data_IF_880425672594
#
_entry.id   IF_880425672594
#
_cell.length_a   1.000
_cell.length_b   1.000
_cell.length_c   1.000
_cell.angle_alpha   90.00
_cell.angle_beta   90.00
_cell.angle_gamma   90.00
#
_symmetry.space_group_name_H-M   'P 1'
#
loop_
_entity.id
_entity.type
_entity.pdbx_description
1 polymer ?
#
# COMPACT_ATOMS: atom_id res chain seq x y z
N UNK A 1 -1.49 -26.55 -17.31
CA UNK A 1 0.44 -26.46 -17.57
C UNK A 1 0.62 -25.28 -16.95
N UNK A 2 1.79 -25.16 -15.79
CA UNK A 2 2.46 -24.49 -15.29
C UNK A 2 3.34 -23.56 -16.33
N UNK A 3 3.27 -22.12 -16.16
CA UNK A 3 3.91 -21.21 -17.03
C UNK A 3 5.28 -20.83 -16.49
N UNK A 4 5.98 -21.54 -16.62
CA UNK A 4 7.60 -21.32 -15.82
C UNK A 4 9.15 -20.55 -16.50
N UNK A 5 8.60 -20.84 -18.17
CA UNK A 5 9.76 -19.84 -19.13
C UNK A 5 9.43 -18.64 -19.21
N UNK A 6 10.09 -17.85 -19.65
CA UNK A 6 10.37 -16.22 -20.35
C UNK A 6 9.38 -16.58 -21.52
N UNK A 7 9.84 -17.64 -22.33
CA UNK A 7 8.88 -17.69 -23.70
C UNK A 7 7.19 -18.16 -23.26
N UNK A 8 7.05 -18.78 -22.40
CA UNK A 8 5.97 -19.12 -22.56
C UNK A 8 5.05 -18.07 -21.49
N UNK A 9 5.64 -17.00 -20.87
CA UNK A 9 5.19 -15.91 -20.16
C UNK A 9 5.07 -15.18 -21.40
N UNK A 10 5.99 -14.33 -22.42
CA UNK A 10 5.60 -13.99 -23.75
C UNK A 10 4.18 -14.39 -23.97
N UNK A 11 4.20 -15.60 -24.68
CA UNK A 11 3.10 -16.10 -25.64
C UNK A 11 2.10 -15.80 -24.66
N UNK A 12 1.70 -16.10 -23.28
CA UNK A 12 0.38 -15.83 -23.09
C UNK A 12 0.11 -14.29 -22.90
N UNK A 13 1.29 -13.53 -22.37
CA UNK A 13 1.14 -12.28 -22.85
C UNK A 13 0.59 -11.45 -24.00
N UNK A 14 1.39 -11.91 -25.05
CA UNK A 14 0.90 -11.62 -26.39
C UNK A 14 -0.49 -12.13 -26.61
N UNK A 15 -1.08 -13.28 -26.55
CA UNK A 15 -2.23 -13.59 -26.28
C UNK A 15 -3.25 -12.93 -26.11
N UNK A 16 -3.32 -12.42 -24.62
CA UNK A 16 -3.57 -11.31 -23.85
C UNK A 16 -4.07 -10.12 -24.66
N UNK A 17 -2.80 -9.58 -24.49
CA UNK A 17 -2.85 -8.24 -25.26
C UNK A 17 -2.73 -7.52 -26.54
N UNK A 18 -2.95 -9.38 -27.21
CA UNK A 18 -2.68 -9.50 -28.89
C UNK A 18 -2.08 -8.00 -29.50
N UNK A 19 -0.75 -8.03 -28.62
CA UNK A 19 0.12 -6.84 -29.62
C UNK A 19 1.63 -7.65 -28.97
N UNK A 20 2.08 -8.03 -30.08
CA UNK A 20 3.50 -8.70 -29.58
C UNK A 20 4.68 -7.57 -28.62
N UNK A 21 4.72 -6.51 -28.87
CA UNK A 21 5.76 -5.26 -28.02
C UNK A 21 5.29 -5.54 -26.93
N UNK A 22 4.22 -5.09 -26.72
CA UNK A 22 3.99 -5.23 -24.94
C UNK A 22 3.97 -6.58 -24.20
N UNK A 23 3.26 -7.51 -25.26
CA UNK A 23 4.31 -9.02 -24.47
C UNK A 23 5.20 -8.97 -24.22
N UNK A 24 6.63 -9.14 -25.24
CA UNK A 24 7.80 -9.26 -25.07
C UNK A 24 8.00 -8.02 -24.08
N UNK A 25 7.71 -6.84 -23.72
CA UNK A 25 7.74 -5.85 -22.22
C UNK A 25 7.54 -7.00 -21.66
N UNK A 26 6.16 -6.98 -21.41
CA UNK A 26 5.64 -8.04 -19.70
C UNK A 26 6.60 -8.95 -19.54
N UNK A 27 6.83 -9.84 -20.23
CA UNK A 27 7.96 -11.04 -20.10
C UNK A 27 9.14 -10.47 -19.79
N UNK A 28 9.69 -9.60 -20.33
CA UNK A 28 11.37 -8.70 -20.06
C UNK A 28 10.75 -8.38 -18.47
N UNK A 29 9.91 -7.80 -18.28
CA UNK A 29 9.86 -7.20 -16.65
C UNK A 29 9.71 -8.10 -15.58
N UNK A 30 8.69 -9.19 -15.79
CA UNK A 30 8.72 -10.48 -15.31
C UNK A 30 9.75 -11.12 -15.08
N UNK A 31 10.86 -11.43 -15.77
CA UNK A 31 11.83 -11.76 -15.82
C UNK A 31 12.72 -10.93 -14.79
N UNK A 32 12.76 -9.78 -14.94
CA UNK A 32 13.22 -8.78 -13.89
C UNK A 32 12.98 -9.00 -12.49
N UNK A 33 11.99 -8.47 -12.24
CA UNK A 33 11.24 -8.37 -11.20
C UNK A 33 11.13 -10.01 -10.26
N UNK A 34 11.08 -11.37 -11.17
CA UNK A 34 10.58 -12.34 -10.39
C UNK A 34 9.36 -12.64 -9.98
N UNK A 35 8.71 -14.17 -9.97
CA UNK A 35 7.71 -14.50 -9.70
C UNK A 35 6.88 -13.79 -8.45
N UNK A 36 7.79 -13.10 -7.57
CA UNK A 36 7.22 -12.80 -6.83
C UNK A 36 6.86 -11.32 -6.52
N UNK A 37 7.23 -10.77 -7.74
CA UNK A 37 7.49 -9.24 -8.07
C UNK A 37 6.39 -8.86 -8.21
N UNK A 38 5.48 -7.54 -8.10
CA UNK A 38 4.29 -6.77 -8.33
C UNK A 38 4.80 -5.88 -9.64
N UNK A 39 3.36 -6.13 -10.57
CA UNK A 39 3.72 -5.69 -12.01
C UNK A 39 2.34 -4.75 -11.59
N UNK A 40 2.23 -3.33 -12.10
CA UNK A 40 1.21 -2.37 -12.12
C UNK A 40 1.26 -1.67 -13.23
N UNK A 41 0.20 -1.46 -14.30
CA UNK A 41 -0.35 -1.11 -15.50
C UNK A 41 -0.62 0.47 -15.41
N UNK A 42 -0.12 1.69 -15.81
CA UNK A 42 -0.61 2.82 -15.48
C UNK A 42 -0.59 3.53 -17.39
N UNK A 43 -1.50 4.33 -17.68
CA UNK A 43 -1.36 5.58 -18.37
C UNK A 43 -0.26 6.11 -18.67
N UNK A 44 0.60 6.30 -19.64
CA UNK A 44 1.52 6.61 -20.42
C UNK A 44 1.46 8.42 -20.27
N UNK A 45 2.01 9.17 -20.58
CA UNK A 45 1.75 10.64 -21.20
C UNK A 45 2.79 10.10 -22.67
N UNK A 46 3.95 9.67 -22.85
CA UNK A 46 4.08 9.13 -23.72
C UNK A 46 3.90 8.78 -24.79
N UNK A 47 3.98 8.07 -26.25
CA UNK A 47 3.17 7.61 -27.21
C UNK A 47 4.20 6.07 -27.35
N UNK A 48 4.97 5.76 -26.26
CA UNK A 48 5.62 4.87 -26.21
C UNK A 48 5.22 4.07 -25.35
N UNK A 49 5.48 2.50 -24.78
CA UNK A 49 5.52 2.24 -23.60
C UNK A 49 6.71 2.30 -22.72
N UNK A 50 6.85 2.35 -21.61
CA UNK A 50 7.67 2.72 -20.79
C UNK A 50 7.73 1.93 -19.34
N UNK A 51 8.99 1.67 -19.32
CA UNK A 51 9.20 0.72 -17.70
C UNK A 51 10.04 1.49 -16.67
N UNK A 52 9.43 1.44 -15.59
CA UNK A 52 10.06 2.26 -14.26
C UNK A 52 9.91 1.06 -13.73
N UNK A 53 11.40 0.87 -12.89
CA UNK A 53 11.05 -0.40 -11.94
C UNK A 53 11.41 0.47 -10.64
N UNK A 54 10.72 0.14 -9.02
CA UNK A 54 10.57 0.96 -8.25
C UNK A 54 10.47 0.01 -7.17
N UNK A 55 10.99 -0.11 -6.01
CA UNK A 55 10.85 -0.79 -4.96
C UNK A 55 9.40 -0.56 -4.45
N UNK A 56 8.72 -1.90 -4.22
CA UNK A 56 7.51 -2.23 -3.46
C UNK A 56 7.31 -3.45 -2.49
N UNK A 57 6.44 -3.10 -2.37
CA UNK A 57 5.34 -4.39 -1.66
C UNK A 57 4.53 -4.52 -1.49
N UNK A 58 3.94 -5.81 -1.67
CA UNK A 58 2.30 -6.16 -2.18
C UNK A 58 2.39 -7.04 -0.27
N UNK A 59 1.24 -6.38 0.71
CA UNK A 59 0.43 -7.53 1.58
C UNK A 59 -0.90 -8.12 1.12
N UNK A 60 -1.25 -9.28 2.01
CA UNK A 60 -2.38 -10.17 1.66
C UNK A 60 -3.65 -9.72 2.48
N UNK A 61 -3.55 -8.12 2.39
CA UNK A 61 -5.09 -7.07 3.56
C UNK A 61 -5.71 -6.13 2.69
N UNK A 62 -6.71 -6.11 2.63
CA UNK A 62 -7.17 -4.86 1.66
C UNK A 62 -8.29 -4.53 2.58
N UNK A 63 -9.23 -3.42 1.53
CA UNK A 63 -9.95 -2.36 2.32
C UNK A 63 -10.77 -2.79 3.21
N UNK A 64 -10.99 -2.07 4.46
CA UNK A 64 -11.74 -2.14 5.89
C UNK A 64 -13.46 -1.97 5.08
N UNK A 65 -13.23 -1.15 4.22
CA UNK A 65 -14.72 -1.00 3.74
C UNK A 65 -14.21 -0.91 2.09
N UNK A 66 -15.86 -0.95 1.18
CA UNK A 66 -15.64 -0.57 0.06
C UNK A 66 -15.78 0.76 -0.20
N UNK A 67 -16.41 1.91 0.75
CA UNK A 67 -16.64 3.62 0.45
C UNK A 67 -15.15 3.46 0.56
N UNK A 68 -14.06 2.97 0.31
CA UNK A 68 -12.72 3.61 0.57
C UNK A 68 -12.09 3.37 -1.43
N UNK A 69 -13.10 2.68 -2.25
CA UNK A 69 -12.55 2.82 -3.37
C UNK A 69 -12.63 4.14 -4.26
N UNK A 70 -11.62 4.14 -5.09
CA UNK A 70 -11.82 5.43 -5.68
C UNK A 70 -12.16 5.16 -7.10
N UNK A 71 -11.63 4.04 -7.83
CA UNK A 71 -12.29 3.69 -9.32
C UNK A 71 -12.82 2.38 -9.06
N UNK A 72 -13.67 2.76 -9.84
CA UNK A 72 -15.07 1.60 -9.37
C UNK A 72 -14.93 0.33 -10.37
N UNK A 73 -14.26 0.89 -11.22
CA UNK A 73 -13.76 -0.26 -12.47
C UNK A 73 -13.18 -1.23 -12.27
N UNK A 74 -12.04 -0.71 -11.94
CA UNK A 74 -10.97 -1.51 -10.88
C UNK A 74 -11.19 -2.14 -9.65
N UNK A 75 -12.50 -1.92 -8.81
CA UNK A 75 -12.57 -1.79 -6.92
C UNK A 75 -11.48 -1.55 -6.52
N UNK A 76 -10.62 -0.58 -6.71
CA UNK A 76 -9.45 -0.27 -5.90
C UNK A 76 -9.52 1.16 -5.46
N UNK A 77 -8.85 1.73 -4.32
CA UNK A 77 -8.69 2.75 -3.64
C UNK A 77 -7.29 3.26 -3.97
N UNK A 78 -7.09 4.09 -4.78
CA UNK A 78 -5.57 4.37 -5.39
C UNK A 78 -5.62 5.88 -4.48
N UNK A 79 -4.04 6.15 -3.93
CA UNK A 79 -3.34 6.78 -3.32
C UNK A 79 -2.32 7.52 -3.53
N UNK A 80 -2.49 8.63 -3.86
CA UNK A 80 -1.13 9.27 -4.92
C UNK A 80 -0.94 9.76 -3.97
N UNK A 81 0.91 9.55 -3.55
CA UNK A 81 1.57 10.73 -2.25
C UNK A 81 1.24 10.10 -1.40
N UNK A 82 0.59 9.46 -0.25
CA UNK A 82 0.05 9.16 0.75
C UNK A 82 0.81 9.71 1.58
N UNK A 83 0.43 9.32 2.87
CA UNK A 83 1.18 9.16 4.38
C UNK A 83 0.62 8.05 4.73
N UNK A 84 1.19 7.14 5.33
CA UNK A 84 1.02 5.67 5.76
C UNK A 84 1.60 5.72 7.59
N UNK A 85 0.16 5.85 8.27
CA UNK A 85 0.37 5.91 9.45
C UNK A 85 0.40 3.42 9.46
N UNK A 86 1.06 3.70 10.74
CA UNK A 86 1.68 1.79 10.93
C UNK A 86 1.52 1.82 12.26
N UNK A 87 0.13 0.85 12.87
CA UNK A 87 0.02 0.56 14.22
C UNK A 87 -0.16 -0.63 14.36
N UNK A 88 -0.04 -1.08 15.58
CA UNK A 88 0.10 -2.45 16.33
C UNK A 88 -1.46 -2.81 16.84
N UNK A 89 -2.02 -1.08 17.04
CA UNK A 89 -3.33 -0.90 17.96
C UNK A 89 -4.13 -1.39 17.40
N UNK A 90 -5.55 -1.38 17.90
CA UNK A 90 -7.09 -1.55 17.63
C UNK A 90 -7.32 -0.17 17.61
N UNK A 91 -8.10 0.39 16.83
CA UNK A 91 -8.73 1.83 16.62
C UNK A 91 -10.28 1.81 16.88
N UNK A 92 -10.48 2.31 17.54
CA UNK A 92 -12.08 2.39 17.86
C UNK A 92 -12.76 3.37 18.24
N UNK A 93 -11.96 4.34 18.82
CA UNK A 93 -12.70 5.72 19.13
C UNK A 93 -11.79 6.52 17.74
N UNK A 94 -12.64 7.38 17.19
CA UNK A 94 -11.99 8.75 16.29
C UNK A 94 -10.98 9.36 17.03
N UNK A 95 -11.52 9.69 18.31
CA UNK A 95 -10.25 10.78 19.10
C UNK A 95 -8.95 9.85 19.12
N UNK A 96 -8.74 9.32 19.05
CA UNK A 96 -7.12 8.37 18.80
C UNK A 96 -6.38 8.46 17.58
N UNK A 97 -7.29 9.13 16.42
CA UNK A 97 -7.13 9.34 15.20
C UNK A 97 -6.60 10.72 14.93
N UNK A 98 -7.83 11.79 15.43
CA UNK A 98 -7.98 13.10 15.36
C UNK A 98 -6.54 14.26 15.12
N UNK A 99 -5.45 13.50 15.96
CA UNK A 99 -4.40 13.90 16.32
C UNK A 99 -3.58 14.01 14.41
N UNK A 100 -3.44 12.78 14.41
CA UNK A 100 -3.20 12.49 13.48
C UNK A 100 -3.02 13.10 12.22
N UNK A 101 -4.96 12.85 11.84
CA UNK A 101 -5.92 13.69 10.63
C UNK A 101 -5.58 14.84 10.29
N UNK A 102 -5.70 15.70 11.54
CA UNK A 102 -5.43 17.25 11.79
C UNK A 102 -4.30 17.73 11.00
N UNK A 103 -3.30 16.85 11.54
CA UNK A 103 -1.69 16.87 10.81
C UNK A 103 -1.65 17.00 9.15
N UNK A 104 -2.24 15.75 8.74
CA UNK A 104 -2.40 15.24 7.43
C UNK A 104 -3.38 16.27 6.76
N UNK A 105 -4.28 16.34 7.05
CA UNK A 105 -5.07 17.63 6.46
C UNK A 105 -4.91 19.11 6.01
N UNK A 106 -3.69 19.24 7.09
CA UNK A 106 -3.18 20.40 6.73
C UNK A 106 -1.86 20.42 5.52
N UNK A 107 -1.58 18.83 5.62
CA UNK A 107 -0.46 19.13 4.48
C UNK A 107 -0.67 18.42 3.12
N UNK A 108 -1.22 17.07 3.32
CA UNK A 108 -1.56 16.56 2.33
C UNK A 108 -2.74 16.12 1.59
N UNK A 109 -3.56 16.14 3.03
CA UNK A 109 -5.14 15.06 2.72
C UNK A 109 -5.00 13.51 1.65
N UNK A 110 -4.39 13.09 2.34
CA UNK A 110 -3.50 11.64 1.62
C UNK A 110 -3.37 10.61 2.75
N UNK A 111 -4.04 9.13 3.07
CA UNK A 111 -3.21 9.11 4.41
C UNK A 111 -3.79 7.61 3.99
N UNK A 112 -3.15 6.26 4.29
CA UNK A 112 -3.47 5.28 4.78
C UNK A 112 -3.16 4.77 5.74
N UNK A 113 -4.14 3.92 6.56
CA UNK A 113 -4.45 3.76 8.23
C UNK A 113 -4.21 1.98 7.69
N UNK A 114 -2.84 1.31 8.31
CA UNK A 114 -3.07 0.66 9.28
C UNK A 114 -2.91 0.02 10.48
N UNK A 115 -3.58 -0.32 10.96
CA UNK A 115 -3.94 -0.72 12.29
C UNK A 115 -4.34 -2.31 12.15
N UNK A 116 -4.12 -2.60 13.54
CA UNK A 116 -4.63 -4.53 14.01
C UNK A 116 -6.11 -4.49 13.88
N UNK A 117 -6.80 -3.39 13.68
CA UNK A 117 -8.45 -3.29 13.45
C UNK A 117 -8.66 -1.82 13.46
N UNK A 118 -9.34 -1.46 12.54
CA UNK A 118 -10.01 0.22 12.67
C UNK A 118 -11.65 -0.39 12.18
N UNK A 119 -12.33 0.02 13.62
CA UNK A 119 -13.89 -0.68 13.42
C UNK A 119 -14.58 0.75 14.38
N UNK A 120 -16.02 0.40 14.46
CA UNK A 120 -16.60 1.47 14.85
C UNK A 120 -17.38 2.74 14.59
N UNK A 121 -16.80 4.10 16.14
CA UNK A 121 -16.53 5.35 15.30
C UNK A 121 -15.79 5.58 14.88
N UNK A 122 -14.50 5.10 14.44
CA UNK A 122 -13.49 5.56 14.12
C UNK A 122 -13.58 5.11 12.52
N UNK A 123 -13.83 4.26 12.07
CA UNK A 123 -14.05 3.74 10.62
C UNK A 123 -14.99 4.15 10.30
N UNK A 124 -16.58 4.74 10.94
CA UNK A 124 -17.45 5.27 10.04
C UNK A 124 -17.10 6.56 10.07
N UNK A 125 -16.30 7.52 10.59
CA UNK A 125 -15.94 9.04 10.71
C UNK A 125 -14.94 9.10 9.70
N UNK A 126 -14.03 8.04 9.25
CA UNK A 126 -12.74 8.08 7.90
C UNK A 126 -13.74 7.48 6.77
N UNK A 127 -15.13 7.03 6.91
CA UNK A 127 -16.18 6.52 5.72
C UNK A 127 -16.33 7.65 5.11
N UNK A 128 -17.36 8.43 5.94
CA UNK A 128 -17.81 9.85 6.23
C UNK A 128 -16.99 10.81 5.65
N UNK A 129 -15.97 11.34 5.67
CA UNK A 129 -14.89 12.22 5.49
C UNK A 129 -14.11 11.83 4.16
N UNK A 130 -14.30 10.48 3.93
CA UNK A 130 -13.76 10.60 2.68
C UNK A 130 -14.51 10.48 1.28
N UNK A 131 -16.54 10.51 1.95
CA UNK A 131 -17.37 10.44 1.05
C UNK A 131 -17.46 11.91 1.24
N UNK A 132 -17.06 13.26 1.75
CA UNK A 132 -17.06 14.13 2.07
C UNK A 132 -15.71 14.88 0.68
N UNK A 133 -15.18 14.07 0.61
CA UNK A 133 -14.19 14.68 -0.40
C UNK A 133 -13.50 15.41 0.67
N UNK A 134 -13.23 15.54 2.15
CA UNK A 134 -12.41 16.31 2.80
C UNK A 134 -11.24 15.26 3.03
N UNK A 135 -11.31 14.17 3.30
CA UNK A 135 -10.05 13.69 3.40
C UNK A 135 -9.63 12.21 2.48
N UNK A 136 -9.17 11.99 1.81
CA UNK A 136 -8.88 10.63 0.68
C UNK A 136 -7.75 9.83 1.74
N UNK A 137 -8.94 9.00 1.90
CA UNK A 137 -7.95 7.89 3.38
C UNK A 137 -8.69 6.64 2.80
N UNK A 138 -7.85 5.42 3.30
CA UNK A 138 -8.44 4.11 2.96
C UNK A 138 -7.64 3.59 4.56
N UNK A 139 -8.12 2.58 5.06
CA UNK A 139 -7.69 1.62 6.41
C UNK A 139 -8.10 0.50 6.20
N UNK A 140 -7.00 -0.26 6.72
CA UNK A 140 -6.40 -1.60 5.97
C UNK A 140 -5.85 -2.30 7.63
N UNK A 141 -6.42 -3.26 7.48
CA UNK A 141 -5.90 -4.58 8.50
C UNK A 141 -4.25 -5.07 8.74
N UNK A 142 -3.51 -4.73 9.89
CA UNK A 142 -2.42 -5.35 9.63
C UNK A 142 -1.78 -7.04 9.26
N UNK A 143 -1.03 -6.84 8.35
CA UNK A 143 -1.29 -8.49 8.11
C UNK A 143 -0.55 -9.51 8.89
N UNK A 144 -0.69 -10.95 8.90
CA UNK A 144 -0.02 -11.43 10.17
C UNK A 144 -0.85 -11.49 11.38
N UNK A 145 -0.47 -12.28 12.31
CA UNK A 145 -0.67 -12.53 13.67
C UNK A 145 0.39 -12.35 14.30
N UNK A 146 0.60 -12.33 15.62
CA UNK A 146 1.73 -11.98 16.87
C UNK A 146 2.59 -11.84 16.02
N UNK A 147 3.60 -12.16 16.21
CA UNK A 147 4.98 -11.66 16.36
C UNK A 147 5.56 -11.58 14.91
N UNK A 148 4.89 -12.45 13.82
CA UNK A 148 4.91 -12.59 12.35
C UNK A 148 4.13 -11.00 12.11
N UNK A 149 3.12 -10.49 12.49
CA UNK A 149 2.48 -8.97 12.33
C UNK A 149 3.58 -7.96 13.02
N UNK A 150 4.50 -8.24 13.79
CA UNK A 150 5.37 -7.26 14.00
C UNK A 150 6.30 -7.21 13.28
N UNK A 151 6.91 -8.30 12.18
CA UNK A 151 8.17 -8.31 11.50
C UNK A 151 7.27 -7.49 10.73
N UNK A 152 6.09 -7.92 9.96
CA UNK A 152 5.80 -7.48 8.72
C UNK A 152 5.36 -5.68 8.59
N UNK A 153 4.58 -5.55 9.89
CA UNK A 153 4.89 -3.78 10.41
C UNK A 153 5.91 -2.96 10.44
N UNK A 154 7.09 -3.85 10.70
CA UNK A 154 8.41 -3.30 10.48
C UNK A 154 8.79 -3.09 9.27
N UNK A 155 8.97 -3.97 8.39
CA UNK A 155 8.67 -4.57 6.94
C UNK A 155 8.39 -3.06 5.94
N UNK A 156 7.26 -3.18 6.59
CA UNK A 156 6.35 -1.82 5.97
C UNK A 156 6.91 -0.65 6.52
N UNK A 157 7.11 -0.62 7.79
CA UNK A 157 8.27 0.97 8.22
C UNK A 157 9.08 1.04 7.42
N UNK A 158 10.12 0.27 7.29
CA UNK A 158 11.38 0.07 6.66
C UNK A 158 11.50 0.66 5.29
N UNK A 159 10.69 0.00 4.54
CA UNK A 159 9.67 -0.04 3.15
C UNK A 159 9.55 1.59 2.89
N UNK A 160 8.77 2.89 3.40
CA UNK A 160 7.93 3.58 4.23
C UNK A 160 8.49 4.59 4.74
N UNK A 161 9.58 4.64 5.24
CA UNK A 161 10.68 5.36 6.08
C UNK A 161 9.45 5.90 7.21
N UNK A 162 8.46 5.48 7.36
CA UNK A 162 7.88 5.62 8.92
C UNK A 162 8.38 4.76 9.71
N UNK A 163 7.32 4.76 10.97
CA UNK A 163 7.47 4.14 12.48
C UNK A 163 6.21 3.35 12.78
N UNK A 164 6.45 1.99 13.45
CA UNK A 164 5.35 1.72 14.41
C UNK A 164 5.00 2.02 15.29
N UNK A 165 3.93 2.60 15.47
CA UNK A 165 3.39 2.92 16.47
C UNK A 165 2.60 2.08 17.48
N UNK A 166 2.94 1.89 18.83
CA UNK A 166 2.75 0.24 19.48
C UNK A 166 2.75 0.96 20.82
N UNK A 167 1.94 0.34 22.04
CA UNK A 167 2.06 0.84 22.64
C UNK A 167 3.21 0.18 24.01
N UNK A 168 3.46 -1.12 23.26
CA UNK A 168 4.89 -1.88 23.97
C UNK A 168 6.44 -1.43 23.76
N UNK A 169 6.35 -0.28 22.71
CA UNK A 169 7.50 0.88 22.69
C UNK A 169 7.12 1.95 23.21
N UNK A 170 5.83 2.29 24.05
CA UNK A 170 5.72 3.71 24.74
C UNK A 170 4.90 4.40 23.78
N UNK A 171 4.89 4.30 22.91
CA UNK A 171 4.39 5.16 21.72
C UNK A 171 2.51 4.91 21.91
N UNK A 172 1.92 6.30 21.62
CA UNK A 172 0.83 6.20 21.87
C UNK A 172 0.44 7.38 20.30
N UNK A 173 -0.86 7.19 19.26
CA UNK A 173 -1.53 7.69 18.38
C UNK A 173 -1.56 8.95 18.29
N UNK A 174 -1.72 9.68 19.71
CA UNK A 174 -1.86 10.87 19.91
C UNK A 174 -0.74 11.56 20.02
N UNK A 175 0.62 11.02 20.09
CA UNK A 175 1.48 11.19 20.54
C UNK A 175 2.09 11.62 18.74
N UNK A 176 2.06 10.77 17.54
CA UNK A 176 1.90 11.07 16.31
C UNK A 176 2.45 11.98 15.88
N UNK A 177 3.72 11.99 14.91
CA UNK A 177 3.73 13.50 14.31
C UNK A 177 3.85 12.76 12.68
N UNK A 178 4.13 13.79 11.86
CA UNK A 178 3.68 13.82 10.30
C UNK A 178 5.55 13.03 10.27
N UNK A 179 6.35 13.05 11.03
CA UNK A 179 8.03 12.20 10.61
C UNK A 179 7.90 11.02 11.27
N UNK A 180 6.65 10.67 12.12
CA UNK A 180 6.64 9.26 12.37
C UNK A 180 5.95 8.63 11.14
N UNK A 181 5.21 9.18 10.12
CA UNK A 181 4.27 8.48 9.47
C UNK A 181 5.52 8.17 8.21
N UNK A 182 5.12 7.20 7.81
CA UNK A 182 5.21 6.61 6.14
C UNK A 182 5.04 7.63 4.45
N UNK A 183 5.75 7.31 3.83
CA UNK A 183 5.42 7.79 2.47
C UNK A 183 5.40 6.85 1.66
N UNK A 184 4.85 7.15 0.04
CA UNK A 184 5.49 6.33 -0.67
C UNK A 184 4.50 6.72 -2.01
N UNK A 185 5.20 6.81 -2.61
CA UNK A 185 4.83 7.70 -4.34
C UNK A 185 3.18 6.92 -4.49
N UNK A 186 2.72 5.95 -4.20
CA UNK A 186 1.68 5.22 -4.76
C UNK A 186 0.77 4.38 -3.75
N UNK A 187 0.10 3.95 -3.22
CA UNK A 187 -0.60 2.60 -3.00
C UNK A 187 -1.99 2.38 -3.22
N UNK A 188 -2.32 1.64 -3.72
CA UNK A 188 -3.36 0.55 -4.27
C UNK A 188 -3.41 -0.39 -3.62
N UNK A 189 -4.95 -0.06 -3.07
CA UNK A 189 -5.65 -0.69 -1.96
C UNK A 189 -7.13 -1.57 -2.61
N UNK A 190 -6.77 -2.84 -2.84
CA UNK A 190 -7.86 -3.39 -3.49
C UNK A 190 -8.92 -4.24 -2.28
N UNK A 191 -10.02 -5.31 -2.59
CA UNK A 191 -10.44 -6.01 -1.97
C UNK A 191 -9.16 -7.17 -1.10
N UNK A 192 -8.50 -7.53 -1.43
CA UNK A 192 -7.96 -8.52 -1.18
C UNK A 192 -6.16 -8.17 -0.28
N UNK A 193 -5.88 -7.33 -1.33
CA UNK A 193 -4.46 -6.86 -1.03
C UNK A 193 -4.37 -5.75 -1.23
N UNK A 194 -3.03 -5.07 -0.66
CA UNK A 194 -2.12 -3.92 -0.77
C UNK A 194 -1.12 -3.83 -1.26
N UNK A 195 -0.69 -2.89 -2.45
CA UNK A 195 0.12 -2.59 -3.20
C UNK A 195 0.81 -1.09 -2.76
N UNK A 196 2.25 -1.54 -1.79
CA UNK A 196 3.16 -0.11 -2.57
C UNK A 196 4.20 0.04 -3.01
N UNK A 197 3.98 1.13 -3.55
CA UNK A 197 5.12 1.42 -5.00
C UNK A 197 5.67 2.42 -4.32
N UNK A 198 7.08 2.54 -4.51
CA UNK A 198 8.12 3.59 -4.25
C UNK A 198 8.29 4.08 -3.27
N UNK A 199 8.58 3.09 -1.64
CA UNK A 199 8.87 3.30 -0.38
C UNK A 199 9.51 4.59 -0.53
N UNK A 200 9.23 5.43 0.60
CA UNK A 200 10.41 6.74 0.77
C UNK A 200 11.69 6.11 1.71
N UNK A 201 11.42 5.18 2.01
CA UNK A 201 12.44 4.18 3.34
C UNK A 201 13.55 3.53 2.44
N UNK A 202 14.74 3.07 2.73
CA UNK A 202 15.84 2.56 2.98
C UNK A 202 15.62 0.89 3.02
N UNK A 203 15.44 0.49 1.77
CA UNK A 203 14.96 -0.89 1.38
C UNK A 203 16.28 -2.13 1.54
N UNK A 204 17.74 -1.41 2.04
CA UNK A 204 19.15 -2.01 2.51
C UNK A 204 18.96 -2.66 3.90
N UNK A 205 17.71 -2.69 4.43
CA UNK A 205 17.32 -3.17 5.64
C UNK A 205 16.50 -4.59 5.77
N UNK A 206 15.86 -4.23 4.80
CA UNK A 206 14.50 -4.99 4.06
C UNK A 206 15.24 -6.79 4.20
N UNK A 207 16.16 -6.69 3.56
CA UNK A 207 16.88 -8.42 3.21
C UNK A 207 16.94 -9.16 4.62
N UNK A 208 17.53 -8.14 5.96
CA UNK A 208 17.80 -9.08 7.21
C UNK A 208 16.87 -9.59 8.29
N UNK A 209 15.48 -9.65 7.78
CA UNK A 209 13.95 -10.08 8.59
C UNK A 209 13.66 -10.78 8.17
N UNK A 210 13.94 -12.05 7.40
CA UNK A 210 13.99 -13.24 6.49
C UNK A 210 14.76 -14.36 6.65
N UNK A 211 16.06 -14.32 7.37
CA UNK A 211 16.89 -15.35 7.92
C UNK A 211 16.28 -16.20 9.62
#
# INVERSE_FOLDING_TARGET
TEVNSKEQIENVAILSSHDDEMGSLIADVMDKVGKDGVITVDESKSLSYETEFVEGMQIDRGFLSPYFVTNSDRQEAVLDDPYVLITSQKISAISDLLPVLEKVLQSNKNILVIAEDVEGEALATLVVNKLRGTLNVAAVKAPGFGDRRKAMLEDIAILTGGTVISEEVGRKLDSVTLDDLGKCKQVVVKKDDTTFVDGDGSVDKIGRAHV
#
